data_IF_323535264523
#
_entry.id   IF_323535264523
#
_cell.length_a   1.000
_cell.length_b   1.000
_cell.length_c   1.000
_cell.angle_alpha   90.00
_cell.angle_beta   90.00
_cell.angle_gamma   90.00
#
_symmetry.space_group_name_H-M   'P 1'
#
loop_
_entity.id
_entity.type
_entity.pdbx_description
1 polymer ?
#
# COMPACT_ATOMS: atom_id res chain seq x y z
N UNK A 1 6.38 -13.29 -20.05
CA UNK A 1 6.74 -12.80 -19.05
C UNK A 1 7.87 -13.94 -17.92
N UNK A 2 9.07 -14.09 -19.03
CA UNK A 2 10.14 -14.66 -18.46
C UNK A 2 11.27 -14.19 -17.05
N UNK A 3 10.69 -14.90 -16.09
CA UNK A 3 11.40 -14.54 -14.52
C UNK A 3 10.94 -14.73 -13.61
N UNK A 4 10.68 -15.26 -12.79
CA UNK A 4 10.30 -15.30 -11.43
C UNK A 4 10.13 -13.99 -10.52
N UNK A 5 8.68 -13.61 -11.02
CA UNK A 5 8.65 -12.25 -10.18
C UNK A 5 8.40 -12.21 -8.65
N UNK A 6 7.94 -14.02 -8.40
CA UNK A 6 7.57 -13.91 -6.88
C UNK A 6 8.79 -14.05 -5.79
N UNK A 7 10.01 -14.75 -6.92
CA UNK A 7 11.25 -14.46 -5.65
C UNK A 7 12.09 -13.31 -5.58
N UNK A 8 11.64 -12.15 -6.40
CA UNK A 8 12.06 -11.10 -6.45
C UNK A 8 11.40 -10.35 -5.32
N UNK A 9 10.07 -10.68 -5.85
CA UNK A 9 9.45 -9.87 -4.89
C UNK A 9 9.58 -10.17 -2.97
N UNK A 10 9.75 -11.63 -3.11
CA UNK A 10 10.07 -12.11 -1.73
C UNK A 10 11.56 -11.82 -1.36
N UNK A 11 12.64 -11.80 -1.93
CA UNK A 11 13.60 -11.01 -1.63
C UNK A 11 13.86 -9.35 -1.37
N UNK A 12 13.15 -8.79 -2.14
CA UNK A 12 13.02 -7.53 -1.67
C UNK A 12 12.20 -7.54 -0.48
N UNK A 13 10.98 -8.29 -0.04
CA UNK A 13 10.21 -7.66 0.97
C UNK A 13 10.78 -8.24 2.67
N UNK A 14 11.63 -9.31 2.39
CA UNK A 14 12.16 -10.06 3.26
C UNK A 14 13.82 -8.96 3.69
N UNK A 15 14.10 -8.05 2.68
CA UNK A 15 15.69 -7.03 2.93
C UNK A 15 14.84 -5.84 3.12
N UNK A 16 13.58 -5.58 3.43
CA UNK A 16 13.05 -4.16 3.25
C UNK A 16 13.31 -4.09 4.95
N UNK A 17 13.39 -4.50 5.81
CA UNK A 17 13.82 -4.56 7.19
C UNK A 17 12.65 -3.67 7.68
N UNK A 18 11.22 -3.48 7.53
CA UNK A 18 10.57 -2.94 8.17
C UNK A 18 10.45 -2.29 9.74
N UNK A 19 11.38 -2.34 10.28
CA UNK A 19 11.67 -2.31 11.84
C UNK A 19 12.96 -0.97 11.72
N UNK A 20 13.98 -1.29 10.95
CA UNK A 20 14.93 0.02 10.81
C UNK A 20 14.47 0.89 10.05
N UNK A 21 13.43 0.91 9.21
CA UNK A 21 12.84 1.84 8.27
C UNK A 21 11.73 2.66 8.49
N UNK A 22 11.50 1.97 9.80
CA UNK A 22 9.83 2.13 10.38
C UNK A 22 10.31 4.19 10.31
N UNK A 23 10.65 4.68 10.95
CA UNK A 23 10.61 6.24 10.89
C UNK A 23 11.10 6.99 9.78
N UNK A 24 10.97 5.94 8.46
CA UNK A 24 10.71 6.64 7.02
C UNK A 24 9.34 6.12 6.54
N UNK A 25 8.54 5.67 7.56
CA UNK A 25 7.10 5.39 6.54
C UNK A 25 6.08 6.49 5.98
N UNK A 26 5.48 6.18 4.81
CA UNK A 26 4.58 7.28 4.27
C UNK A 26 3.85 6.82 5.02
N UNK A 27 2.99 8.33 5.30
CA UNK A 27 1.62 8.27 5.66
C UNK A 27 1.25 9.93 5.74
N UNK A 28 -0.05 9.86 6.93
CA UNK A 28 -0.92 11.24 6.78
C UNK A 28 0.58 12.51 7.07
N UNK A 29 1.83 11.66 7.76
CA UNK A 29 2.83 12.95 7.97
C UNK A 29 3.64 13.16 7.17
N UNK A 30 3.92 12.39 5.90
CA UNK A 30 4.64 12.42 5.36
C UNK A 30 3.91 11.48 4.04
N UNK A 31 3.63 11.90 3.19
CA UNK A 31 3.01 11.45 2.16
C UNK A 31 3.77 11.08 0.90
N UNK A 32 3.08 10.09 0.08
CA UNK A 32 3.99 9.87 -1.25
C UNK A 32 4.03 10.87 -1.85
N UNK A 33 4.37 10.48 -3.15
CA UNK A 33 3.98 11.68 -4.15
C UNK A 33 3.86 10.61 -5.44
N UNK A 34 3.19 11.09 -6.36
CA UNK A 34 2.40 10.75 -7.72
C UNK A 34 3.83 10.06 -8.42
N UNK A 35 3.14 8.68 -8.81
CA UNK A 35 4.24 7.80 -9.42
C UNK A 35 5.25 6.90 -8.37
N UNK A 36 5.00 7.85 -7.18
CA UNK A 36 6.06 6.79 -6.38
C UNK A 36 5.97 5.21 -5.71
N UNK A 37 7.22 4.23 -5.95
CA UNK A 37 7.13 3.28 -6.05
C UNK A 37 7.29 2.93 -4.47
N UNK A 38 6.56 1.54 -3.75
CA UNK A 38 6.61 1.75 -2.68
C UNK A 38 6.08 0.50 -2.23
N UNK A 39 6.51 -0.12 -0.85
CA UNK A 39 6.57 -0.98 -0.31
C UNK A 39 5.63 -1.22 0.00
N UNK A 40 4.33 -2.27 0.43
CA UNK A 40 3.34 -2.56 1.58
C UNK A 40 4.33 -3.16 2.59
N UNK A 41 3.58 -3.43 3.80
CA UNK A 41 4.12 -3.77 4.90
C UNK A 41 3.30 -5.00 4.82
N UNK A 42 3.51 -5.64 5.95
CA UNK A 42 3.02 -6.71 6.17
C UNK A 42 1.33 -6.63 6.39
N UNK A 43 0.94 -7.81 5.49
CA UNK A 43 -1.05 -8.04 5.71
C UNK A 43 -0.81 -9.25 4.69
N UNK A 44 -2.47 -9.26 4.88
CA UNK A 44 -2.63 -10.68 3.76
C UNK A 44 -2.88 -10.95 2.51
N UNK A 45 -2.28 -9.45 2.16
CA UNK A 45 -2.10 -9.61 0.37
C UNK A 45 -1.14 -10.20 0.03
N UNK A 46 -1.59 -11.22 -1.21
CA UNK A 46 -0.77 -11.86 -2.11
C UNK A 46 0.83 -10.94 -2.57
N UNK A 47 1.76 -11.29 -2.58
CA UNK A 47 2.63 -10.79 -2.64
C UNK A 47 3.09 -9.61 -3.89
N UNK A 48 2.16 -10.07 -5.19
CA UNK A 48 1.98 -9.36 -6.43
C UNK A 48 1.27 -8.05 -5.96
N UNK A 49 0.66 -7.53 -4.86
CA UNK A 49 -0.27 -6.41 -4.25
C UNK A 49 0.57 -6.11 -3.32
N UNK A 50 2.53 -6.49 -3.30
CA UNK A 50 2.73 -5.77 -2.03
C UNK A 50 3.91 -4.37 -2.50
N UNK A 51 4.10 -4.63 -3.98
CA UNK A 51 5.06 -3.84 -4.57
C UNK A 51 4.54 -3.22 -5.73
N UNK A 52 4.71 -1.92 -5.59
CA UNK A 52 3.80 -0.90 -6.68
C UNK A 52 4.07 0.40 -6.91
N UNK A 53 3.67 1.24 -7.64
CA UNK A 53 3.72 2.74 -7.42
C UNK A 53 2.09 3.03 -7.02
N UNK A 54 2.30 4.35 -6.46
CA UNK A 54 1.07 5.22 -5.81
C UNK A 54 0.39 6.23 -7.00
N UNK A 55 -1.15 5.60 -7.37
CA UNK A 55 -1.71 6.37 -8.19
C UNK A 55 -2.62 7.70 -7.74
N UNK A 56 -2.93 7.47 -6.46
CA UNK A 56 -4.26 8.66 -5.91
C UNK A 56 -4.03 8.24 -4.74
N UNK A 57 -4.14 9.26 -3.45
CA UNK A 57 -3.91 8.99 -1.74
C UNK A 57 -5.17 9.79 -1.80
N UNK A 58 -6.55 8.73 -1.00
CA UNK A 58 -7.44 9.36 -0.71
C UNK A 58 -7.87 9.90 1.32
N UNK A 59 -8.01 11.20 1.71
CA UNK A 59 -7.21 11.41 2.58
C UNK A 59 -8.10 11.15 3.65
N UNK A 60 -7.84 10.18 4.63
CA UNK A 60 -8.58 9.92 5.88
C UNK A 60 -10.28 9.30 4.83
N UNK A 61 -9.88 8.21 4.18
CA UNK A 61 -10.82 7.67 3.54
C UNK A 61 -10.56 6.21 3.96
N UNK A 62 -9.77 5.86 4.81
CA UNK A 62 -9.29 4.29 5.09
C UNK A 62 -10.58 3.75 6.37
N UNK A 63 -10.72 2.37 6.58
CA UNK A 63 -11.68 2.00 7.43
C UNK A 63 -11.39 2.48 9.14
N UNK A 64 -10.37 2.98 9.24
CA UNK A 64 -9.72 3.67 10.68
C UNK A 64 -9.70 5.36 10.47
N UNK A 65 -9.98 5.78 9.58
CA UNK A 65 -9.78 7.46 9.09
C UNK A 65 -7.99 7.43 8.69
N UNK A 66 -7.43 6.80 8.25
CA UNK A 66 -6.55 6.30 7.53
C UNK A 66 -6.10 7.08 6.06
N UNK A 67 -5.56 7.40 5.99
CA UNK A 67 -5.31 7.70 4.13
C UNK A 67 -5.11 6.16 3.80
N UNK A 68 -6.30 6.65 2.20
CA UNK A 68 -6.70 5.43 1.45
C UNK A 68 -5.69 5.76 0.34
N UNK A 69 -4.84 4.70 0.22
CA UNK A 69 -3.54 4.50 -1.34
C UNK A 69 -4.01 3.85 -2.52
N UNK A 70 -4.16 4.23 -3.32
CA UNK A 70 -4.61 3.39 -4.68
C UNK A 70 -3.32 3.21 -5.22
N UNK A 71 -2.57 1.76 -5.48
CA UNK A 71 -1.54 1.98 -5.95
C UNK A 71 -1.85 1.04 -6.71
N UNK A 72 -1.32 1.16 -8.25
CA UNK A 72 -0.73 0.35 -9.29
C UNK A 72 0.25 -0.82 -9.35
N UNK A 73 -0.06 -1.80 -9.97
CA UNK A 73 0.81 -2.92 -9.42
C UNK A 73 0.71 -3.95 -10.65
N UNK A 74 2.03 -4.94 -10.90
CA UNK A 74 2.59 -4.88 -12.29
C UNK A 74 1.66 -5.46 -13.27
N UNK A 75 0.32 -6.04 -12.24
CA UNK A 75 -0.76 -6.93 -14.19
C UNK A 75 -1.39 -6.04 -14.41
N UNK A 76 -0.94 -4.07 -13.71
CA UNK A 76 -1.70 -3.46 -14.44
C UNK A 76 -2.74 -2.57 -13.65
N UNK A 77 -3.43 -3.89 -12.80
CA UNK A 77 -4.35 -3.82 -11.71
C UNK A 77 -3.85 -2.10 -11.18
N UNK A 78 -5.03 -1.56 -10.02
CA UNK A 78 -4.84 -0.93 -9.20
C UNK A 78 -6.00 -1.34 -7.39
N UNK A 79 -4.98 -1.43 -6.89
CA UNK A 79 -5.58 -1.60 -5.56
C UNK A 79 -5.97 -0.70 -4.54
N UNK A 80 -7.24 -1.08 -3.35
CA UNK A 80 -6.69 0.07 -2.49
C UNK A 80 -6.20 -0.17 -0.83
N UNK A 81 -5.17 0.52 -0.63
CA UNK A 81 -4.41 -0.19 -0.10
C UNK A 81 -4.53 0.90 1.30
N UNK A 82 -5.17 0.54 2.69
CA UNK A 82 -5.35 1.92 3.91
C UNK A 82 -5.38 0.77 4.80
N UNK A 83 -4.96 1.54 5.85
CA UNK A 83 -4.49 0.68 7.53
C UNK A 83 -3.04 0.23 7.30
N UNK A 84 -2.54 0.38 5.90
CA UNK A 84 -1.20 -0.53 5.58
C UNK A 84 0.25 0.47 6.17
N UNK A 85 0.71 -0.26 6.27
CA UNK A 85 2.82 0.36 6.30
C UNK A 85 3.02 0.54 5.20
N UNK A 86 3.78 1.55 4.71
CA UNK A 86 4.37 2.17 3.17
C UNK A 86 5.80 2.33 3.54
N UNK A 87 6.41 1.78 3.14
CA UNK A 87 7.88 2.34 2.37
C UNK A 87 8.29 2.64 1.34
N UNK A 88 9.09 3.46 0.79
CA UNK A 88 9.39 4.08 -0.33
C UNK A 88 10.71 3.63 -0.97
N UNK A 89 10.28 2.75 -1.91
CA UNK A 89 11.13 2.18 -2.61
C UNK A 89 12.92 2.94 -2.94
N UNK A 90 14.14 2.37 -2.61
CA UNK A 90 15.24 2.91 -3.20
C UNK A 90 15.01 2.57 -4.90
N UNK A 91 16.04 3.05 -5.72
CA UNK A 91 16.62 3.17 -7.24
C UNK A 91 16.49 1.12 -6.99
N UNK A 92 17.51 0.41 -6.30
CA UNK A 92 18.03 -0.70 -6.55
C UNK A 92 16.86 -1.50 -6.38
N UNK A 93 16.16 -1.63 -5.27
CA UNK A 93 14.25 -1.94 -5.29
C UNK A 93 13.78 -1.55 -6.85
N UNK A 94 14.10 -0.41 -7.32
CA UNK A 94 12.83 -0.34 -8.23
C UNK A 94 13.83 -0.76 -9.54
N UNK A 95 15.26 -1.02 -9.76
CA UNK A 95 15.56 -1.53 -11.36
C UNK A 95 14.88 -3.27 -11.38
N UNK A 96 15.03 -3.57 -9.68
CA UNK A 96 14.87 -5.25 -9.82
C UNK A 96 13.38 -5.28 -9.87
N UNK A 97 12.44 -4.68 -10.26
CA UNK A 97 11.26 -5.04 -10.09
C UNK A 97 10.73 -4.04 -11.69
N UNK A 98 11.34 -2.95 -12.41
CA UNK A 98 10.93 -2.24 -13.56
C UNK A 98 10.44 -2.62 -14.41
N UNK A 99 10.94 -3.85 -14.91
CA UNK A 99 10.67 -4.64 -16.09
C UNK A 99 9.30 -4.98 -16.11
N UNK A 100 8.72 -5.69 -15.11
CA UNK A 100 7.39 -6.07 -14.61
C UNK A 100 6.42 -5.02 -14.48
N UNK A 101 6.42 -3.56 -14.94
CA UNK A 101 5.62 -2.48 -14.95
C UNK A 101 6.02 -1.63 -16.33
N UNK A 102 6.94 -2.17 -17.14
CA UNK A 102 6.85 -1.52 -18.30
C UNK A 102 5.65 -0.75 -19.28
N UNK A 103 4.66 -2.09 -19.27
CA UNK A 103 3.65 -1.55 -20.03
C UNK A 103 2.97 -0.54 -19.36
N UNK A 104 2.84 0.05 -18.03
CA UNK A 104 2.22 0.43 -17.02
C UNK A 104 3.00 1.27 -15.95
N UNK A 105 4.23 1.96 -16.76
CA UNK A 105 5.14 3.25 -15.88
C UNK A 105 4.59 4.23 -15.44
N UNK A 106 4.70 4.71 -14.38
CA UNK A 106 4.25 6.38 -13.81
C UNK A 106 3.91 7.05 -14.76
N UNK A 107 5.25 7.60 -15.54
CA UNK A 107 5.65 8.09 -17.06
C UNK A 107 4.47 8.04 -17.98
N UNK A 108 3.63 6.58 -18.25
CA UNK A 108 2.42 6.33 -18.96
C UNK A 108 1.53 6.74 -18.59
N UNK A 109 1.14 6.77 -17.51
CA UNK A 109 -0.20 6.46 -16.41
C UNK A 109 -0.90 8.12 -16.59
N UNK A 110 -2.31 7.81 -17.22
CA UNK A 110 -3.12 9.15 -17.27
C UNK A 110 -3.55 9.43 -16.09
N UNK A 111 -3.41 10.27 -15.46
CA UNK A 111 -3.81 10.74 -14.16
C UNK A 111 -5.29 11.42 -14.13
N UNK A 112 -5.99 11.82 -15.35
CA UNK A 112 -6.57 13.24 -15.51
C UNK A 112 -7.55 11.97 -15.63
N UNK A 113 -8.01 10.83 -15.86
CA UNK A 113 -9.24 10.50 -16.31
C UNK A 113 -10.18 9.83 -14.53
N UNK A 114 -9.06 10.24 -13.37
CA UNK A 114 -9.30 9.75 -12.11
C UNK A 114 -8.80 8.24 -11.82
N UNK A 115 -9.87 7.95 -10.58
CA UNK A 115 -10.00 6.48 -10.26
C UNK A 115 -11.04 5.64 -9.54
N UNK A 116 -11.60 4.92 -9.89
CA UNK A 116 -12.60 4.53 -8.90
C UNK A 116 -12.70 3.16 -7.95
N UNK A 117 -12.90 3.20 -7.40
CA UNK A 117 -12.94 2.13 -6.13
C UNK A 117 -13.51 0.90 -6.25
N UNK A 118 -13.21 -0.56 -6.31
CA UNK A 118 -14.60 -1.83 -6.19
C UNK A 118 -14.71 -1.48 -7.81
N UNK A 119 -14.65 -1.32 -8.13
CA UNK A 119 -15.50 -1.05 -9.50
C UNK A 119 -16.78 -0.13 -10.03
N UNK A 120 -17.33 0.76 -8.91
CA UNK A 120 -18.16 1.76 -8.28
C UNK A 120 -17.69 2.87 -9.14
N UNK A 121 -18.85 3.47 -10.40
CA UNK A 121 -18.32 4.42 -10.61
C UNK A 121 -19.00 5.71 -9.83
N UNK A 122 -19.57 5.45 -8.92
CA UNK A 122 -20.17 6.71 -7.66
C UNK A 122 -18.90 6.84 -6.85
N UNK A 123 -18.06 6.42 -6.72
CA UNK A 123 -16.28 6.37 -5.79
C UNK A 123 -15.66 7.15 -7.12
N UNK A 124 -15.57 7.77 -8.28
CA UNK A 124 -14.56 8.25 -9.31
C UNK A 124 -14.83 9.39 -8.37
N UNK A 125 -12.64 10.06 -8.21
CA UNK A 125 -12.31 10.96 -7.60
C UNK A 125 -10.84 11.37 -8.83
N UNK A 126 -10.98 12.56 -9.53
CA UNK A 126 -10.20 13.06 -9.61
C UNK A 126 -9.03 13.47 -9.47
N UNK A 127 -7.25 13.56 -9.60
CA UNK A 127 -6.49 14.06 -8.77
C UNK A 127 -5.58 13.40 -7.91
N UNK A 128 -4.63 13.70 -7.82
CA UNK A 128 -3.69 12.69 -6.81
C UNK A 128 -3.90 12.87 -5.29
N UNK A 129 -4.18 14.00 -4.46
CA UNK A 129 -4.86 14.15 -3.36
C UNK A 129 -6.20 14.04 -3.54
N UNK A 130 -6.92 13.45 -2.92
CA UNK A 130 -8.27 13.49 -2.66
C UNK A 130 -8.99 13.96 -1.68
N UNK A 131 -8.93 15.09 -1.04
CA UNK A 131 -9.80 15.55 0.37
C UNK A 131 -11.08 14.22 0.61
N UNK A 132 -11.38 14.08 2.74
CA UNK A 132 -12.29 13.68 2.58
C UNK A 132 -13.40 14.54 2.29
N UNK A 133 -14.57 13.50 1.95
CA UNK A 133 -15.39 14.42 1.46
C UNK A 133 -16.18 14.88 2.62
N UNK A 134 -16.99 16.18 2.85
CA UNK A 134 -17.70 16.85 3.86
C UNK A 134 -19.25 15.61 4.44
N UNK A 135 -18.60 14.99 5.64
CA UNK A 135 -19.69 14.35 6.51
C UNK A 135 -19.20 12.66 6.28
N UNK A 136 -18.36 12.52 5.76
CA UNK A 136 -17.55 11.33 5.70
C UNK A 136 -17.89 10.47 6.90
N UNK A 137 -18.06 9.45 7.48
CA UNK A 137 -17.59 8.70 8.95
C UNK A 137 -16.84 7.64 8.66
N UNK A 138 -15.52 7.57 8.74
CA UNK A 138 -15.06 5.95 8.90
C UNK A 138 -15.81 5.17 9.35
N UNK A 139 -15.78 3.80 8.30
CA UNK A 139 -16.51 2.37 9.16
C UNK A 139 -16.09 2.91 10.23
N UNK A 140 -14.74 2.98 11.42
CA UNK A 140 -14.52 2.38 12.65
C UNK A 140 -14.04 1.00 12.93
N UNK A 141 -15.19 0.32 12.58
CA UNK A 141 -14.80 -1.21 12.77
C UNK A 141 -13.57 -2.08 12.54
N UNK A 142 -13.60 -2.70 13.41
CA UNK A 142 -12.34 -3.81 13.17
C UNK A 142 -11.54 -4.45 14.17
N UNK A 143 -11.07 -5.90 13.94
CA UNK A 143 -10.22 -6.28 15.16
C UNK A 143 -8.65 -6.52 14.85
N UNK A 144 -8.17 -5.76 16.17
CA UNK A 144 -6.54 -5.92 15.80
C UNK A 144 -5.98 -6.85 17.00
N UNK A 145 -5.24 -8.07 16.47
CA UNK A 145 -4.45 -9.08 17.64
C UNK A 145 -3.07 -8.93 17.63
N UNK A 146 -2.56 -7.90 18.45
CA UNK A 146 -1.19 -7.77 18.48
C UNK A 146 -0.55 -8.74 19.35
N UNK A 147 0.40 -10.01 19.00
CA UNK A 147 1.06 -10.77 19.64
C UNK A 147 2.29 -10.64 19.67
N UNK A 148 2.62 -10.63 21.18
CA UNK A 148 4.69 -10.89 21.50
C UNK A 148 4.42 -12.44 20.85
N UNK A 149 5.91 -12.59 20.32
CA UNK A 149 6.88 -13.50 20.07
C UNK A 149 8.22 -14.01 20.71
N UNK A 150 8.14 -15.49 21.32
CA UNK A 150 9.70 -15.54 21.99
C UNK A 150 10.65 -15.45 20.66
N UNK A 151 11.88 -16.11 21.20
CA UNK A 151 12.67 -16.03 19.97
C UNK A 151 12.43 -17.21 19.30
N UNK A 152 11.77 -17.98 19.93
CA UNK A 152 11.16 -19.64 19.24
C UNK A 152 10.43 -19.76 18.13
N UNK A 153 9.75 -18.66 18.74
CA UNK A 153 8.91 -18.29 17.41
C UNK A 153 7.39 -18.52 18.08
N UNK A 154 7.10 -18.80 19.65
CA UNK A 154 5.42 -19.09 20.38
C UNK A 154 5.03 -17.93 20.61
N UNK A 155 3.79 -17.94 20.51
CA UNK A 155 3.13 -16.34 21.07
C UNK A 155 3.24 -16.50 22.58
N UNK A 156 3.69 -15.83 23.36
CA UNK A 156 3.95 -15.59 24.39
C UNK A 156 3.00 -14.56 25.24
N UNK A 157 2.07 -13.73 24.16
CA UNK A 157 1.22 -12.60 25.08
C UNK A 157 0.24 -12.82 24.15
N UNK A 158 -1.00 -12.27 23.68
CA UNK A 158 -2.07 -11.87 22.57
C UNK A 158 -2.71 -10.90 23.60
N UNK A 159 -2.86 -9.56 22.47
CA UNK A 159 -4.03 -8.88 23.04
C UNK A 159 -5.20 -8.54 21.81
N UNK A 160 -6.54 -9.28 22.16
CA UNK A 160 -7.04 -8.88 20.80
C UNK A 160 -8.20 -7.38 21.47
N UNK A 161 -7.55 -6.09 20.20
CA UNK A 161 -8.39 -4.80 20.44
C UNK A 161 -9.35 -4.62 19.03
N UNK A 162 -10.71 -4.67 19.77
CA UNK A 162 -11.56 -4.29 19.33
C UNK A 162 -11.84 -2.78 18.92
N UNK A 163 -11.72 -2.33 17.80
CA UNK A 163 -12.01 -0.87 17.63
C UNK A 163 -13.49 -0.94 17.09
N UNK A 164 -14.50 -0.11 17.58
CA UNK A 164 -15.80 0.09 17.61
C UNK A 164 -15.77 1.37 17.00
#
# INVERSE_FOLDING_TARGET
>A
MEGNWEEVYKKILAGADFCLRAGQMLGATRRAHRGQFVLVGMGMAPDIYRIGYVVQIRMGQGAFGSDLYLIRHADGTYQQHANNFYLEMDFEEIDQVAKWFEAAMPNGENFDDGYILNGDPETLAIGFLVERPEGFIPAGTGRFRVSTIDSGGNVTSATDTVCI
#
